data_IF_612073695880
#
_entry.id   IF_612073695880
#
_cell.length_a   1.000
_cell.length_b   1.000
_cell.length_c   1.000
_cell.angle_alpha   90.00
_cell.angle_beta   90.00
_cell.angle_gamma   90.00
#
_symmetry.space_group_name_H-M   'P 1'
#
loop_
_entity.id
_entity.type
_entity.pdbx_description
1 polymer ?
#
# COMPACT_ATOMS: atom_id res chain seq x y z
N UNK A 1 1.57 10.68 15.74
CA UNK A 1 1.11 11.18 15.10
C UNK A 1 -0.36 12.04 14.88
N UNK A 2 -0.20 13.45 14.92
CA UNK A 2 -1.48 13.82 14.97
C UNK A 2 -2.27 13.68 13.83
N UNK A 3 -3.53 12.68 14.10
CA UNK A 3 -4.55 12.69 12.94
C UNK A 3 -5.43 13.76 12.81
N UNK A 4 -5.53 13.99 11.24
CA UNK A 4 -6.43 15.70 10.94
C UNK A 4 -7.50 15.48 12.07
N UNK A 5 -8.31 14.54 12.19
CA UNK A 5 -9.59 14.88 13.01
C UNK A 5 -9.30 14.85 14.37
N UNK A 6 -8.17 14.83 14.96
CA UNK A 6 -7.70 15.62 15.93
C UNK A 6 -7.41 16.91 16.01
N UNK A 7 -6.38 17.49 14.97
CA UNK A 7 -6.19 18.98 15.01
C UNK A 7 -7.66 19.71 14.34
N UNK A 8 -8.65 19.05 13.39
CA UNK A 8 -10.22 19.66 13.63
C UNK A 8 -10.48 20.28 14.89
N UNK A 9 -10.75 18.93 15.72
CA UNK A 9 -11.76 19.16 16.91
C UNK A 9 -10.68 20.00 17.68
N UNK A 10 -9.77 20.00 17.83
CA UNK A 10 -9.12 21.25 18.20
C UNK A 10 -9.09 23.11 17.67
N UNK A 11 -9.27 23.04 16.41
CA UNK A 11 -9.56 24.07 16.12
C UNK A 11 -10.99 24.82 16.42
N UNK A 12 -11.75 23.66 16.34
CA UNK A 12 -13.24 23.84 16.50
C UNK A 12 -13.23 24.23 18.02
N UNK A 13 -12.73 23.40 19.06
CA UNK A 13 -12.75 23.86 20.30
C UNK A 13 -12.15 25.77 20.18
N UNK A 14 -10.77 25.88 19.68
CA UNK A 14 -10.26 27.38 20.08
C UNK A 14 -11.47 27.93 19.38
N UNK A 15 -11.83 28.08 17.77
CA UNK A 15 -13.31 28.99 17.41
C UNK A 15 -14.15 29.08 18.09
N UNK A 16 -14.73 28.00 19.39
CA UNK A 16 -15.90 28.08 20.00
C UNK A 16 -15.50 29.00 21.54
N UNK A 17 -14.09 28.99 21.32
CA UNK A 17 -13.74 29.89 22.85
C UNK A 17 -13.37 31.21 22.41
N UNK A 18 -12.86 31.24 21.27
CA UNK A 18 -12.90 32.76 20.88
C UNK A 18 -14.08 33.69 20.42
N UNK A 19 -15.23 32.64 19.69
CA UNK A 19 -16.58 33.36 20.02
C UNK A 19 -17.27 33.13 21.31
N UNK A 20 -16.61 32.68 22.85
CA UNK A 20 -17.19 33.12 23.88
C UNK A 20 -17.60 34.11 24.53
N UNK A 21 -18.49 35.06 24.07
CA UNK A 21 -18.87 36.41 24.37
C UNK A 21 -17.96 36.82 25.81
N UNK A 22 -17.70 35.98 26.85
CA UNK A 22 -17.68 36.05 28.32
C UNK A 22 -16.08 36.16 28.40
N UNK A 23 -15.45 36.32 26.93
CA UNK A 23 -13.66 36.69 27.00
C UNK A 23 -13.47 37.61 26.08
N UNK A 24 -14.25 38.23 25.62
CA UNK A 24 -14.20 39.67 24.16
C UNK A 24 -13.03 40.76 24.93
N UNK A 25 -13.44 40.89 26.22
CA UNK A 25 -12.90 42.00 26.82
C UNK A 25 -11.20 41.53 27.11
N UNK A 26 -10.92 40.56 26.83
CA UNK A 26 -9.47 39.73 27.41
C UNK A 26 -8.58 39.88 26.51
N UNK A 27 -7.91 41.06 25.67
CA UNK A 27 -7.19 41.36 24.81
C UNK A 27 -5.99 39.99 24.91
N UNK A 28 -5.43 39.52 25.86
CA UNK A 28 -4.58 38.77 25.70
C UNK A 28 -4.37 37.37 24.86
N UNK A 29 -5.89 37.46 25.55
CA UNK A 29 -6.54 35.92 25.27
C UNK A 29 -6.74 35.69 23.92
N UNK A 30 -7.52 37.02 23.39
CA UNK A 30 -7.81 37.00 21.68
C UNK A 30 -6.39 36.76 20.74
N UNK A 31 -5.59 37.54 21.30
CA UNK A 31 -4.05 37.39 20.19
C UNK A 31 -3.49 36.07 20.78
N UNK A 32 -3.48 35.51 21.59
CA UNK A 32 -2.96 34.20 21.79
C UNK A 32 -4.08 33.09 20.76
N UNK A 33 -5.13 33.00 21.16
CA UNK A 33 -5.92 32.12 20.63
C UNK A 33 -6.20 32.43 19.01
N UNK A 34 -6.06 33.22 18.76
CA UNK A 34 -5.57 33.68 17.14
C UNK A 34 -4.39 33.01 16.20
N UNK A 35 -3.49 32.98 17.35
CA UNK A 35 -2.04 32.69 16.95
C UNK A 35 -2.11 31.01 17.19
N UNK A 36 -2.78 30.64 17.84
CA UNK A 36 -3.22 29.12 17.75
C UNK A 36 -3.62 28.56 16.88
N UNK A 37 -4.97 29.21 16.40
CA UNK A 37 -5.57 28.90 15.45
C UNK A 37 -4.93 28.96 14.10
N UNK A 38 -4.09 30.39 13.85
CA UNK A 38 -3.54 30.39 12.27
C UNK A 38 -2.28 29.06 12.42
N UNK A 39 -1.93 28.79 13.64
CA UNK A 39 -0.95 27.29 13.74
C UNK A 39 -1.49 26.15 13.27
N UNK A 40 -2.77 26.07 13.92
CA UNK A 40 -3.91 24.84 13.69
C UNK A 40 -4.13 24.38 12.49
N UNK A 41 -4.75 25.89 11.71
CA UNK A 41 -5.13 25.97 10.09
C UNK A 41 -3.83 25.66 9.61
N UNK A 42 -2.62 25.85 9.48
CA UNK A 42 -1.39 25.64 8.23
C UNK A 42 -1.50 24.07 8.50
N UNK A 43 -1.43 23.48 10.03
CA UNK A 43 -1.51 22.67 10.09
C UNK A 43 -2.31 20.98 9.05
N UNK A 44 -3.51 21.65 9.30
CA UNK A 44 -4.57 21.04 8.87
C UNK A 44 -4.39 21.03 7.64
N UNK A 45 -4.14 22.18 6.90
CA UNK A 45 -3.74 22.82 5.72
C UNK A 45 -2.63 21.75 5.22
N UNK A 46 -1.44 21.47 6.22
CA UNK A 46 -0.42 20.76 5.90
C UNK A 46 -0.82 18.74 5.37
N UNK A 47 -2.07 18.57 6.43
CA UNK A 47 -2.34 17.45 6.59
C UNK A 47 -3.50 16.73 5.46
N UNK A 48 -4.53 18.43 4.59
CA UNK A 48 -4.94 18.18 3.93
C UNK A 48 -4.47 17.77 2.57
N UNK A 49 -3.31 18.85 2.23
CA UNK A 49 -2.47 18.94 0.97
C UNK A 49 -1.24 17.94 1.19
N UNK A 50 -0.96 16.73 2.15
CA UNK A 50 -0.35 15.82 2.42
C UNK A 50 -0.81 14.38 0.65
N UNK A 51 -0.13 14.45 0.31
CA UNK A 51 -0.57 13.38 -0.71
C UNK A 51 -0.56 12.19 0.03
N UNK A 52 -2.08 11.65 -0.29
CA UNK A 52 -2.00 10.19 0.30
C UNK A 52 -0.85 9.40 0.12
N UNK A 53 -0.21 8.96 0.90
CA UNK A 53 0.78 8.12 0.85
C UNK A 53 0.58 7.22 -0.03
N UNK A 54 1.63 6.79 -1.21
CA UNK A 54 0.77 5.27 -2.22
C UNK A 54 1.22 4.35 -1.07
N UNK A 55 -0.08 3.59 -1.48
CA UNK A 55 -0.14 2.40 -0.87
C UNK A 55 -0.38 1.52 -2.02
N UNK A 56 0.29 0.25 -1.33
CA UNK A 56 -0.21 -0.90 -1.95
C UNK A 56 -1.29 -1.38 -2.54
N UNK A 57 -1.71 -2.16 -2.96
CA UNK A 57 -3.33 -2.36 -3.31
C UNK A 57 -3.29 -3.83 -3.70
N UNK A 58 -4.11 -4.15 -2.96
CA UNK A 58 -4.06 -6.16 -3.36
C UNK A 58 -5.14 -6.55 -4.70
N UNK A 59 -4.87 -7.34 -5.22
CA UNK A 59 -5.38 -7.82 -6.02
C UNK A 59 -5.16 -6.63 -8.00
N UNK A 60 -5.95 -6.89 -8.93
CA UNK A 60 -5.81 -6.05 -9.69
C UNK A 60 -6.31 -5.32 -10.05
N UNK A 61 -7.53 -4.75 -9.37
CA UNK A 61 -8.46 -3.79 -8.89
C UNK A 61 -8.05 -2.36 -9.21
N UNK A 62 -8.45 -1.19 -9.77
CA UNK A 62 -8.29 0.35 -9.70
C UNK A 62 -6.40 0.23 -10.49
N UNK A 63 -5.78 -0.21 -10.96
CA UNK A 63 -4.99 -0.32 -11.88
C UNK A 63 -5.39 0.95 -12.74
N UNK A 64 -4.25 1.89 -13.15
CA UNK A 64 -4.53 3.04 -13.55
C UNK A 64 -3.91 1.78 -15.42
N UNK A 65 -4.66 2.56 -16.39
CA UNK A 65 -4.44 1.75 -17.72
C UNK A 65 -3.73 2.98 -18.67
N UNK A 66 -3.36 3.82 -18.01
CA UNK A 66 -3.03 5.06 -19.01
C UNK A 66 -1.23 5.28 -18.63
N UNK A 67 -1.10 4.88 -17.85
CA UNK A 67 0.35 5.10 -17.09
C UNK A 67 0.91 3.41 -16.47
N UNK A 68 2.29 3.20 -16.43
CA UNK A 68 2.93 2.14 -15.91
C UNK A 68 3.07 2.23 -14.22
N UNK A 69 2.58 1.39 -13.79
CA UNK A 69 3.03 0.86 -11.64
C UNK A 69 3.56 0.06 -12.00
N UNK A 70 3.97 -0.20 -11.08
CA UNK A 70 4.57 -1.26 -10.01
C UNK A 70 3.84 -2.48 -9.33
N UNK A 71 3.94 -3.58 -9.79
CA UNK A 71 3.11 -4.71 -9.35
C UNK A 71 3.91 -6.27 -9.08
N UNK A 72 3.80 -6.20 -8.31
CA UNK A 72 4.33 -7.92 -7.97
C UNK A 72 3.24 -8.84 -8.50
N UNK A 73 3.29 -10.03 -9.50
CA UNK A 73 2.40 -10.67 -10.35
C UNK A 73 3.30 -11.86 -10.57
N UNK A 74 2.59 -12.81 -10.55
CA UNK A 74 2.47 -14.28 -11.18
C UNK A 74 2.18 -14.90 -12.28
N UNK A 75 3.40 -15.18 -13.01
CA UNK A 75 3.62 -15.44 -14.33
C UNK A 75 3.37 -16.98 -14.69
N UNK A 76 1.95 -17.57 -14.63
CA UNK A 76 2.49 -19.34 -15.27
C UNK A 76 2.75 -19.34 -16.39
N UNK A 77 3.26 -20.50 -16.49
CA UNK A 77 3.93 -21.30 -17.33
C UNK A 77 5.52 -21.23 -18.31
N UNK A 78 6.03 -21.29 -17.68
CA UNK A 78 7.50 -21.60 -17.94
C UNK A 78 8.23 -22.11 -16.50
N UNK A 79 8.80 -23.52 -16.89
CA UNK A 79 9.65 -23.90 -16.48
C UNK A 79 11.19 -23.75 -16.14
N UNK A 80 11.46 -22.09 -16.32
CA UNK A 80 12.93 -21.81 -16.42
C UNK A 80 13.22 -20.58 -15.45
N UNK A 81 12.12 -19.84 -15.36
CA UNK A 81 12.11 -18.57 -14.50
C UNK A 81 11.71 -18.31 -12.88
N UNK A 82 11.96 -17.46 -12.63
CA UNK A 82 10.99 -17.15 -11.13
C UNK A 82 9.27 -16.62 -11.43
N UNK A 83 8.72 -18.09 -10.87
CA UNK A 83 7.09 -17.72 -10.90
C UNK A 83 6.43 -16.37 -10.49
N UNK A 84 7.03 -15.47 -9.40
CA UNK A 84 6.13 -14.49 -8.93
C UNK A 84 7.74 -13.42 -9.05
N UNK A 85 7.27 -11.90 -9.40
CA UNK A 85 8.68 -10.97 -9.76
C UNK A 85 7.57 -9.34 -9.33
N UNK A 86 8.61 -8.30 -9.09
CA UNK A 86 8.26 -7.04 -8.86
C UNK A 86 8.69 -6.66 -10.35
N UNK A 87 7.76 -6.52 -11.07
CA UNK A 87 8.20 -5.28 -12.59
C UNK A 87 6.67 -4.15 -12.43
N UNK A 88 7.57 -3.22 -13.53
CA UNK A 88 7.02 -2.21 -13.54
C UNK A 88 6.12 -1.88 -14.74
N UNK A 89 5.13 -2.20 -15.22
CA UNK A 89 4.61 -2.51 -16.46
C UNK A 89 2.82 -1.60 -16.45
N UNK A 90 1.65 -2.03 -17.54
CA UNK A 90 1.08 -1.26 -17.67
C UNK A 90 -0.76 -2.22 -17.56
N UNK A 91 -1.40 -2.29 -17.22
CA UNK A 91 -2.54 -2.77 -17.21
C UNK A 91 -3.53 -2.94 -18.39
N UNK A 92 -4.14 -4.05 -18.79
CA UNK A 92 -5.23 -3.82 -20.00
C UNK A 92 -6.39 -3.38 -19.78
N UNK A 93 -7.54 -3.29 -20.33
CA UNK A 93 -8.89 -2.54 -19.75
C UNK A 93 -9.65 -3.48 -18.45
N UNK A 94 -8.97 -4.71 -18.27
CA UNK A 94 -9.99 -5.32 -17.14
C UNK A 94 -9.11 -5.45 -16.30
N UNK A 95 -7.46 -5.46 -16.22
CA UNK A 95 -6.89 -5.27 -14.95
C UNK A 95 -6.07 -6.79 -15.01
N UNK A 96 -6.76 -7.76 -15.66
CA UNK A 96 -6.62 -8.89 -15.53
C UNK A 96 -5.42 -9.21 -16.04
N UNK A 97 -4.36 -8.76 -17.02
CA UNK A 97 -2.95 -8.73 -18.11
C UNK A 97 -2.40 -7.71 -17.34
N UNK A 98 -1.56 -7.93 -16.56
CA UNK A 98 -0.25 -7.04 -16.99
C UNK A 98 0.79 -7.53 -17.89
N UNK A 99 0.89 -5.97 -18.66
CA UNK A 99 1.99 -6.09 -19.39
C UNK A 99 3.31 -5.47 -19.52
N UNK A 100 4.65 -6.22 -19.39
CA UNK A 100 5.76 -5.75 -18.54
C UNK A 100 6.81 -5.33 -19.99
N UNK A 101 7.32 -4.24 -20.03
CA UNK A 101 8.41 -4.00 -21.09
C UNK A 101 9.53 -4.82 -20.93
N UNK A 102 9.99 -5.99 -22.11
CA UNK A 102 10.86 -6.43 -21.48
C UNK A 102 11.93 -6.27 -23.12
N UNK A 103 13.03 -6.05 -22.90
CA UNK A 103 14.02 -5.80 -24.13
C UNK A 103 13.25 -5.77 -25.22
N UNK A 104 12.40 -4.81 -25.36
CA UNK A 104 12.01 -4.24 -26.88
C UNK A 104 10.62 -5.27 -27.26
N UNK A 105 9.96 -6.37 -27.13
CA UNK A 105 9.26 -7.28 -26.61
C UNK A 105 7.80 -6.64 -26.00
N UNK A 106 7.15 -6.36 -26.33
CA UNK A 106 6.46 -7.02 -24.44
C UNK A 106 5.50 -8.21 -25.00
N UNK A 107 5.61 -9.07 -23.88
CA UNK A 107 4.54 -10.14 -23.77
C UNK A 107 4.93 -10.44 -22.95
N UNK A 108 4.84 -10.71 -21.38
CA UNK A 108 5.16 -11.33 -20.31
C UNK A 108 3.35 -10.97 -20.12
N UNK A 109 2.46 -12.42 -19.82
CA UNK A 109 1.52 -12.53 -19.52
C UNK A 109 1.62 -13.08 -17.89
N UNK A 110 0.99 -12.46 -16.80
CA UNK A 110 0.53 -12.77 -15.92
C UNK A 110 -0.39 -11.90 -14.72
N UNK A 111 -0.37 -12.56 -13.84
CA UNK A 111 -1.72 -11.96 -12.76
C UNK A 111 -0.84 -11.15 -12.02
N UNK A 112 -1.62 -10.02 -11.37
CA UNK A 112 -1.28 -9.14 -10.38
C UNK A 112 -1.60 -9.61 -9.32
N UNK A 113 -0.94 -9.70 -8.33
CA UNK A 113 -1.01 -9.77 -6.82
C UNK A 113 -1.48 -8.82 -6.17
N UNK A 114 -0.57 -7.81 -6.33
CA UNK A 114 -0.92 -6.55 -5.81
C UNK A 114 0.28 -5.23 -6.50
N UNK A 115 -0.26 -4.13 -6.30
CA UNK A 115 0.57 -3.45 -6.90
C UNK A 115 0.81 -1.69 -6.59
N UNK A 116 1.54 -0.80 -6.51
CA UNK A 116 1.67 0.45 -6.32
C UNK A 116 1.92 1.22 -7.20
N UNK A 117 1.77 2.82 -7.46
CA UNK A 117 1.72 3.57 -8.24
C UNK A 117 2.56 4.05 -7.44
N UNK A 118 3.80 4.52 -8.08
CA UNK A 118 5.50 5.28 -7.60
C UNK A 118 6.11 5.02 -8.49
N UNK A 119 7.07 6.12 -8.86
CA UNK A 119 8.03 6.47 -10.19
C UNK A 119 9.26 5.00 -9.85
N UNK A 120 9.65 5.40 -8.75
CA UNK A 120 10.65 4.47 -8.57
C UNK A 120 10.30 2.97 -7.90
N UNK A 121 11.46 1.96 -8.26
CA UNK A 121 11.46 0.74 -7.49
C UNK A 121 10.26 0.59 -6.00
N UNK A 122 10.06 0.44 -5.57
CA UNK A 122 9.46 0.11 -4.48
C UNK A 122 10.23 -1.13 -3.92
N UNK A 123 10.95 -0.53 -2.73
CA UNK A 123 11.70 -1.85 -1.35
C UNK A 123 10.38 -2.80 -0.87
N UNK A 124 10.90 -4.13 -0.97
CA UNK A 124 9.98 -5.16 -0.20
C UNK A 124 9.73 -4.32 1.13
N UNK A 125 8.48 -4.37 1.36
CA UNK A 125 7.98 -3.55 2.26
C UNK A 125 6.96 -4.56 3.38
N UNK A 126 6.73 -4.02 4.77
CA UNK A 126 5.60 -4.96 5.29
C UNK A 126 4.38 -4.11 4.92
N UNK A 127 3.97 -3.06 3.97
CA UNK A 127 2.83 -2.62 3.60
C UNK A 127 2.30 -3.66 2.06
N UNK A 128 3.64 -4.29 1.59
CA UNK A 128 3.69 -5.07 0.25
C UNK A 128 2.88 -6.40 0.68
N UNK A 129 3.79 -6.93 2.12
CA UNK A 129 3.63 -7.91 2.50
C UNK A 129 1.91 -8.07 2.91
N UNK A 130 1.49 -7.07 3.27
CA UNK A 130 0.47 -7.41 4.13
C UNK A 130 -0.84 -7.23 2.71
N UNK A 131 -0.61 -6.85 1.95
CA UNK A 131 -1.31 -6.29 0.66
C UNK A 131 -0.95 -7.35 -0.16
N UNK A 132 0.28 -8.51 -0.12
CA UNK A 132 -0.30 -9.82 -1.02
C UNK A 132 -1.08 -10.72 -0.08
N UNK A 133 -0.84 -10.83 1.25
CA UNK A 133 -1.75 -11.47 2.29
C UNK A 133 -3.08 -11.04 2.13
N UNK A 134 -3.50 -9.77 1.78
CA UNK A 134 -5.20 -9.89 1.61
C UNK A 134 -5.45 -9.77 0.21
N UNK A 135 -4.31 -9.90 -0.64
CA UNK A 135 -5.18 -10.65 -2.11
C UNK A 135 -5.34 -12.15 -2.15
N UNK A 136 -4.14 -12.32 -1.25
CA UNK A 136 -4.19 -13.94 -1.24
C UNK A 136 -5.38 -14.61 0.21
N UNK A 137 -5.91 -13.82 1.32
CA UNK A 137 -7.07 -13.86 1.92
C UNK A 137 -8.62 -13.73 0.84
N UNK A 138 -8.70 -12.87 -0.08
CA UNK A 138 -9.71 -12.85 -1.11
C UNK A 138 -10.08 -13.10 -2.41
N UNK A 139 -9.11 -14.11 -2.48
CA UNK A 139 -9.21 -14.78 -3.72
C UNK A 139 -10.46 -16.30 -4.19
N UNK A 140 -11.78 -15.07 -4.30
CA UNK A 140 -12.35 -16.29 -5.37
C UNK A 140 -12.18 -15.75 -6.79
N UNK A 141 -11.23 -14.99 -6.96
CA UNK A 141 -11.25 -14.27 -8.17
C UNK A 141 -9.33 -14.86 -9.32
N UNK A 142 -8.67 -16.02 -8.35
CA UNK A 142 -7.88 -16.13 -8.81
C UNK A 142 -7.86 -17.70 -9.60
N UNK A 143 -8.67 -17.55 -10.65
CA UNK A 143 -8.93 -18.93 -11.34
C UNK A 143 -7.86 -19.76 -11.83
N UNK A 144 -6.85 -20.35 -10.53
CA UNK A 144 -5.58 -20.87 -11.27
C UNK A 144 -5.64 -21.56 -9.65
N UNK A 145 -6.47 -22.77 -9.49
CA UNK A 145 -6.11 -23.62 -7.84
C UNK A 145 -4.28 -24.22 -7.41
N UNK A 146 -3.28 -23.68 -8.28
CA UNK A 146 -1.93 -23.62 -7.63
C UNK A 146 -0.81 -22.53 -7.29
N UNK A 147 -1.82 -21.04 -7.78
CA UNK A 147 -1.21 -19.96 -7.69
C UNK A 147 -0.79 -19.37 -6.76
N UNK A 148 -1.95 -19.60 -5.28
CA UNK A 148 -1.82 -18.75 -4.39
C UNK A 148 -0.85 -19.62 -3.06
N UNK A 149 -0.74 -21.02 -3.63
CA UNK A 149 0.50 -21.48 -2.60
C UNK A 149 2.10 -21.10 -2.91
N UNK A 150 1.80 -21.23 -4.44
CA UNK A 150 3.69 -20.41 -4.84
C UNK A 150 3.68 -18.99 -4.32
N UNK A 151 2.37 -18.40 -4.32
CA UNK A 151 2.94 -16.88 -3.99
C UNK A 151 3.16 -16.98 -2.58
N UNK A 152 2.24 -17.89 -1.86
CA UNK A 152 2.74 -18.52 -0.30
C UNK A 152 4.28 -18.34 -0.22
N UNK A 153 4.49 -19.16 -0.86
CA UNK A 153 6.06 -19.79 -0.52
C UNK A 153 6.97 -18.80 -1.04
N UNK A 154 6.66 -17.88 -1.93
CA UNK A 154 7.66 -17.13 -2.57
C UNK A 154 7.80 -16.21 -1.38
N UNK A 155 6.60 -15.72 -0.93
CA UNK A 155 6.04 -14.46 0.06
C UNK A 155 7.61 -14.97 1.31
N UNK A 156 7.25 -16.14 1.71
CA UNK A 156 8.07 -16.73 2.96
C UNK A 156 9.30 -16.86 2.87
N UNK A 157 9.87 -17.05 1.28
CA UNK A 157 11.18 -16.94 0.95
C UNK A 157 11.64 -15.31 0.74
N UNK A 158 11.00 -14.59 0.05
CA UNK A 158 11.57 -13.30 0.21
C UNK A 158 11.63 -12.94 1.42
N UNK A 159 11.04 -13.32 2.82
CA UNK A 159 10.48 -12.83 4.09
C UNK A 159 12.05 -13.41 4.89
N UNK A 160 12.59 -14.66 4.17
CA UNK A 160 13.99 -14.95 4.84
C UNK A 160 14.96 -13.93 4.21
N UNK A 161 14.76 -13.96 3.03
CA UNK A 161 15.90 -12.70 2.42
C UNK A 161 15.83 -11.58 3.01
N UNK A 162 14.92 -11.38 3.27
CA UNK A 162 15.13 -9.97 4.23
C UNK A 162 15.76 -9.86 5.41
N UNK A 163 15.67 -10.98 5.88
CA UNK A 163 16.31 -11.66 7.32
C UNK A 163 18.38 -11.64 7.17
N UNK A 164 18.28 -12.39 5.80
CA UNK A 164 19.69 -12.44 5.39
C UNK A 164 20.12 -11.23 4.78
N UNK A 165 19.52 -10.35 4.46
CA UNK A 165 20.25 -9.19 3.57
C UNK A 165 20.23 -8.02 4.51
N UNK A 166 19.87 -8.70 6.46
CA UNK A 166 20.06 -7.60 6.95
C UNK A 166 19.20 -6.04 6.99
N UNK A 167 17.89 -6.59 6.89
CA UNK A 167 16.61 -5.46 6.43
C UNK A 167 16.09 -5.11 7.84
N UNK A 168 16.20 -4.01 8.49
CA UNK A 168 15.70 -3.39 10.20
C UNK A 168 14.53 -3.92 9.86
N UNK A 169 13.49 -4.17 8.78
CA UNK A 169 11.87 -4.22 9.10
C UNK A 169 12.01 -5.57 9.19
N UNK A 170 13.21 -6.45 8.85
CA UNK A 170 12.64 -8.24 8.61
C UNK A 170 11.96 -8.75 9.62
N UNK A 171 11.88 -8.35 11.04
CA UNK A 171 10.93 -9.12 12.23
C UNK A 171 9.51 -8.34 11.34
N UNK A 172 9.29 -7.29 10.94
CA UNK A 172 7.84 -7.38 11.22
C UNK A 172 7.41 -7.75 9.68
N UNK A 173 8.42 -7.52 8.59
CA UNK A 173 8.11 -8.22 7.57
C UNK A 173 7.94 -9.92 7.82
N UNK A 174 8.81 -10.81 8.38
CA UNK A 174 8.05 -12.21 8.60
C UNK A 174 6.96 -12.18 9.17
N UNK A 175 6.55 -11.26 10.24
CA UNK A 175 5.49 -11.37 11.21
C UNK A 175 4.02 -11.19 10.34
N UNK A 176 4.41 -9.88 9.06
CA UNK A 176 2.95 -9.87 8.55
C UNK A 176 3.04 -11.02 7.59
N UNK A 177 4.47 -11.69 7.02
CA UNK A 177 3.87 -12.99 6.29
C UNK A 177 3.72 -14.07 6.71
N UNK A 178 3.88 -14.39 7.89
CA UNK A 178 3.42 -15.72 8.79
C UNK A 178 1.43 -16.07 8.95
N UNK A 179 0.75 -14.35 8.97
CA UNK A 179 -0.54 -14.08 8.72
C UNK A 179 -1.21 -14.87 7.40
N UNK A 180 -0.08 -15.11 6.10
CA UNK A 180 -0.99 -15.86 5.42
C UNK A 180 -0.95 -17.12 6.05
N UNK A 181 -0.38 -17.86 6.55
CA UNK A 181 -0.79 -19.14 6.85
C UNK A 181 -2.10 -19.50 7.46
N UNK A 182 -2.86 -18.39 8.26
CA UNK A 182 -4.54 -18.65 8.44
C UNK A 182 -5.44 -18.46 7.26
N UNK A 183 -5.26 -18.47 6.02
CA UNK A 183 -5.45 -18.94 5.04
C UNK A 183 -5.59 -19.84 4.46
N UNK A 184 -6.32 -21.14 4.07
CA UNK A 184 -7.08 -22.38 3.82
C UNK A 184 -6.69 -22.04 1.79
N UNK A 185 -4.66 -22.63 1.26
CA UNK A 185 -5.33 -22.99 0.22
C UNK A 185 -5.09 -24.27 -0.10
N UNK A 186 -5.90 -24.23 -1.60
CA UNK A 186 -6.09 -26.23 -1.72
C UNK A 186 -4.26 -26.23 -2.96
N UNK A 187 -3.63 -27.08 -2.07
CA UNK A 187 -2.60 -27.59 -2.84
C UNK A 187 -2.49 -28.90 -3.28
N UNK A 188 -3.65 -29.14 -4.19
CA UNK A 188 -3.81 -30.07 -4.74
C UNK A 188 -3.37 -30.68 -6.09
N UNK A 189 -2.62 -29.18 -6.77
CA UNK A 189 -2.56 -29.22 -7.76
C UNK A 189 -0.34 -28.46 -7.58
N UNK A 190 0.45 -29.47 -7.38
CA UNK A 190 1.73 -29.10 -7.02
C UNK A 190 2.48 -29.69 -8.21
#
# INVERSE_FOLDING_TARGET
MDNLAQVQAHLAHWRDQLADDRRKDDFLFGVQAKGIIATLERKEAELQAAPAKPNWQSGHQGIPTDRPVWAIFFESGSGEDEDVMLLRGVSDEDGEVFTVQHKGDWDRYGHVVCWIDVEERPPFSVEAVDAIVAALANQSGIHWGCADHIVEDWLHREALRAVVDGNRDAPAIAAAALKSREIRFSRYYG
#
